data_IF_831742074199
#
_entry.id   IF_831742074199
#
_cell.length_a   1.000
_cell.length_b   1.000
_cell.length_c   1.000
_cell.angle_alpha   90.00
_cell.angle_beta   90.00
_cell.angle_gamma   90.00
#
_symmetry.space_group_name_H-M   'P 1'
#
loop_
_entity.id
_entity.type
_entity.pdbx_description
1 polymer ?
#
# COMPACT_ATOMS: atom_id res chain seq x y z
N UNK A 1 5.29 11.04 9.22
CA UNK A 1 4.41 12.52 9.08
C UNK A 1 4.72 13.38 10.37
N UNK A 2 3.44 12.74 11.10
CA UNK A 2 2.80 13.77 12.37
C UNK A 2 3.35 13.36 13.70
N UNK A 3 4.06 12.60 13.80
CA UNK A 3 4.44 12.20 15.07
C UNK A 3 6.10 11.30 14.63
N UNK A 4 6.13 10.36 16.30
CA UNK A 4 7.25 9.73 15.84
C UNK A 4 6.75 8.41 16.26
N UNK A 5 7.49 6.87 16.28
CA UNK A 5 7.28 5.91 17.13
C UNK A 5 7.21 5.56 18.47
N UNK A 6 7.98 6.88 19.03
CA UNK A 6 8.70 7.07 20.69
C UNK A 6 7.44 7.79 21.20
N UNK A 7 7.21 8.97 20.74
CA UNK A 7 5.98 9.89 21.24
C UNK A 7 4.25 8.83 21.31
N UNK A 8 4.21 7.73 19.89
CA UNK A 8 3.20 7.40 19.99
C UNK A 8 3.39 6.38 20.89
N UNK A 9 3.92 5.41 21.26
CA UNK A 9 4.30 4.53 22.46
C UNK A 9 4.19 5.29 23.69
N UNK A 10 4.40 6.33 24.04
CA UNK A 10 4.88 7.41 25.27
C UNK A 10 2.86 7.74 25.56
N UNK A 11 1.93 8.12 24.52
CA UNK A 11 0.85 8.50 23.80
C UNK A 11 0.09 7.50 24.96
N UNK A 12 0.58 6.36 24.11
CA UNK A 12 -0.66 5.03 24.49
C UNK A 12 -0.24 4.99 26.07
N UNK A 13 0.44 4.61 26.58
CA UNK A 13 0.95 4.89 27.88
C UNK A 13 0.22 5.39 28.78
N UNK A 14 0.21 6.44 27.89
CA UNK A 14 -0.38 7.56 29.25
C UNK A 14 -2.22 7.84 29.05
N UNK A 15 -2.49 7.11 27.99
CA UNK A 15 -3.61 6.28 27.78
C UNK A 15 -3.77 5.22 28.62
N UNK A 16 -3.21 4.76 29.57
CA UNK A 16 -3.44 3.25 30.23
C UNK A 16 -3.24 1.96 29.20
N UNK A 17 -2.60 1.96 28.60
CA UNK A 17 -2.12 0.63 27.86
C UNK A 17 -0.52 1.11 27.94
N UNK A 18 -1.03 -0.82 28.12
CA UNK A 18 0.53 -1.54 28.43
C UNK A 18 1.09 -2.14 27.47
N UNK A 19 2.59 -1.39 27.06
CA UNK A 19 3.60 -2.09 25.81
C UNK A 19 4.52 -3.35 26.69
N UNK A 20 4.03 -4.35 25.53
CA UNK A 20 4.49 -5.71 26.24
C UNK A 20 5.31 -5.79 25.85
N UNK A 21 6.82 -5.77 25.99
CA UNK A 21 8.18 -6.25 25.37
C UNK A 21 8.37 -7.27 25.24
N UNK A 22 9.46 -7.90 24.54
CA UNK A 22 10.00 -8.86 24.27
C UNK A 22 11.23 -8.76 23.76
N UNK A 23 12.29 -10.31 24.06
CA UNK A 23 13.59 -10.16 22.82
C UNK A 23 13.20 -10.85 21.80
N UNK A 24 13.25 -10.06 21.02
CA UNK A 24 13.19 -10.84 19.19
C UNK A 24 14.54 -11.65 18.99
N UNK A 25 15.58 -11.75 19.88
CA UNK A 25 16.73 -12.65 19.43
C UNK A 25 16.28 -14.20 20.16
N UNK A 26 15.47 -13.77 21.22
CA UNK A 26 15.46 -15.48 22.15
C UNK A 26 13.65 -15.52 21.87
N UNK A 27 13.18 -14.68 21.14
CA UNK A 27 11.47 -15.58 20.78
C UNK A 27 11.75 -15.65 19.55
N UNK A 28 10.79 -17.13 18.98
CA UNK A 28 10.86 -17.07 17.83
C UNK A 28 9.30 -16.64 17.30
N UNK A 29 9.46 -16.01 16.08
CA UNK A 29 8.20 -15.93 15.16
C UNK A 29 6.90 -17.33 15.84
N UNK A 30 7.14 -18.04 16.19
CA UNK A 30 5.68 -19.19 16.72
C UNK A 30 5.56 -18.57 17.95
N UNK A 31 6.51 -18.02 18.86
CA UNK A 31 6.33 -17.56 20.43
C UNK A 31 5.88 -16.52 20.07
N UNK A 32 5.75 -15.42 19.08
CA UNK A 32 5.44 -14.15 19.22
C UNK A 32 4.03 -14.34 18.57
N UNK A 33 3.45 -15.25 17.65
CA UNK A 33 2.00 -15.46 17.50
C UNK A 33 1.32 -15.45 18.37
N UNK A 34 1.72 -16.44 19.47
CA UNK A 34 1.42 -16.98 20.56
C UNK A 34 0.83 -16.05 21.72
N UNK A 35 1.92 -14.92 21.83
CA UNK A 35 1.91 -13.85 22.62
C UNK A 35 1.32 -12.71 22.06
N UNK A 36 1.15 -12.94 21.12
CA UNK A 36 -0.09 -11.69 20.36
C UNK A 36 -1.47 -12.15 20.94
N UNK A 37 -1.28 -13.54 20.05
CA UNK A 37 -3.21 -14.37 20.72
C UNK A 37 -3.89 -14.18 21.97
N UNK A 38 -2.66 -13.84 23.16
CA UNK A 38 -2.55 -13.76 24.28
C UNK A 38 -2.63 -12.53 24.79
N UNK A 39 -2.67 -10.88 24.36
CA UNK A 39 -2.21 -9.92 24.73
C UNK A 39 -4.04 -9.85 24.97
N UNK A 40 -3.73 -8.70 26.38
CA UNK A 40 -5.35 -8.89 27.40
C UNK A 40 -5.51 -7.29 26.23
N UNK A 41 -6.77 -6.95 26.37
CA UNK A 41 -7.53 -5.59 25.64
C UNK A 41 -6.86 -4.33 25.85
N UNK A 42 -5.85 -4.30 27.18
CA UNK A 42 -5.31 -2.73 27.23
C UNK A 42 -3.54 -3.25 27.16
N UNK A 43 -3.18 -4.16 26.72
CA UNK A 43 -2.01 -4.33 25.93
C UNK A 43 -1.92 -4.04 24.14
N UNK A 44 -0.49 -3.83 24.08
CA UNK A 44 -0.01 -3.23 22.62
C UNK A 44 1.49 -4.34 22.40
N UNK A 45 2.12 -4.46 21.78
CA UNK A 45 3.41 -4.55 21.36
C UNK A 45 3.99 -4.12 20.02
N UNK A 46 5.58 -3.92 20.03
CA UNK A 46 6.15 -3.96 18.45
C UNK A 46 6.09 -4.78 17.53
N UNK A 47 5.75 -4.80 16.15
CA UNK A 47 5.69 -5.91 15.45
C UNK A 47 7.05 -6.68 15.32
N UNK A 48 6.93 -8.07 15.03
CA UNK A 48 8.12 -9.25 14.98
C UNK A 48 8.85 -8.72 13.85
N UNK A 49 8.56 -8.25 12.79
CA UNK A 49 9.59 -7.94 11.59
C UNK A 49 9.36 -6.54 11.09
N UNK A 50 8.69 -5.83 11.83
CA UNK A 50 8.80 -4.58 11.64
C UNK A 50 8.66 -3.42 12.70
N UNK A 51 9.46 -3.92 13.81
CA UNK A 51 9.23 -2.97 14.90
C UNK A 51 9.36 -1.89 15.06
N UNK A 52 9.95 -0.95 13.89
CA UNK A 52 10.15 0.29 13.70
C UNK A 52 9.08 1.72 13.15
N UNK A 53 7.94 -0.09 13.06
CA UNK A 53 6.90 0.94 11.84
C UNK A 53 5.23 0.39 12.60
N UNK A 54 5.37 -0.95 12.73
CA UNK A 54 4.27 -1.44 13.10
C UNK A 54 3.88 -1.58 14.78
N UNK A 55 2.69 -1.42 15.54
CA UNK A 55 2.63 -1.72 16.12
C UNK A 55 1.12 -2.59 16.46
N UNK A 56 0.96 -4.32 17.24
CA UNK A 56 0.45 -5.19 16.92
C UNK A 56 -0.81 -4.85 18.39
N UNK A 57 -1.78 -4.79 18.15
CA UNK A 57 -2.70 -4.89 19.53
C UNK A 57 -3.69 -6.04 19.13
N UNK A 58 -4.25 -7.02 20.07
CA UNK A 58 -4.96 -8.25 20.04
C UNK A 58 -6.43 -8.07 19.58
N UNK A 59 -6.63 -8.55 18.68
CA UNK A 59 -8.17 -9.06 18.15
C UNK A 59 -9.15 -8.20 18.67
N UNK A 60 -9.96 -7.70 18.07
CA UNK A 60 -11.12 -6.83 18.61
C UNK A 60 -10.73 -5.61 19.33
N UNK A 61 -10.03 -4.72 19.26
CA UNK A 61 -8.88 -3.88 19.41
C UNK A 61 -10.00 -2.61 19.33
N UNK A 62 -10.51 -1.45 19.57
CA UNK A 62 -11.41 -0.51 18.95
C UNK A 62 -10.28 0.54 18.54
N UNK A 63 -9.74 0.32 17.42
CA UNK A 63 -8.51 1.05 17.22
C UNK A 63 -9.26 2.77 17.03
N UNK A 64 -10.37 3.12 16.54
CA UNK A 64 -10.90 3.63 15.21
C UNK A 64 -11.23 4.96 16.61
N UNK A 65 -11.43 4.53 17.58
CA UNK A 65 -11.93 5.38 18.81
C UNK A 65 -10.28 6.15 19.48
N UNK A 66 -9.16 5.91 19.35
CA UNK A 66 -8.26 6.10 19.53
C UNK A 66 -8.16 7.78 19.49
N UNK A 67 -7.36 8.31 20.05
CA UNK A 67 -7.39 9.91 19.48
C UNK A 67 -6.10 9.91 18.67
N UNK A 68 -5.08 9.24 18.71
CA UNK A 68 -4.27 8.83 17.90
C UNK A 68 -4.68 8.31 16.64
N UNK A 69 -5.21 7.35 16.08
CA UNK A 69 -5.96 7.39 15.15
C UNK A 69 -6.92 8.77 14.64
N UNK A 70 -7.69 9.39 15.34
CA UNK A 70 -8.80 10.39 14.91
C UNK A 70 -7.62 11.23 14.34
N UNK A 71 -6.44 11.79 15.07
CA UNK A 71 -5.86 13.00 14.59
C UNK A 71 -4.70 12.47 13.09
N UNK A 72 -5.06 11.23 13.36
CA UNK A 72 -3.89 10.80 12.06
C UNK A 72 -3.01 9.94 12.15
N UNK A 73 -2.33 10.53 13.53
CA UNK A 73 -0.98 10.20 14.10
C UNK A 73 -0.61 8.58 14.09
N UNK A 74 -1.90 7.78 13.53
CA UNK A 74 -2.02 5.89 13.28
C UNK A 74 -2.63 6.17 12.33
N UNK A 75 -2.33 4.51 11.29
CA UNK A 75 -2.57 4.63 10.21
C UNK A 75 -3.17 3.06 10.07
N UNK A 76 -4.30 2.59 9.87
CA UNK A 76 -4.78 0.97 10.17
C UNK A 76 -4.47 0.50 8.59
N UNK A 77 -2.99 -0.57 8.95
CA UNK A 77 -2.60 -1.14 7.63
C UNK A 77 -2.97 -2.82 7.78
N UNK A 78 -3.01 -3.48 6.95
CA UNK A 78 -2.49 -4.91 7.06
C UNK A 78 -0.67 -5.22 7.03
N UNK A 79 -0.42 -6.02 7.82
CA UNK A 79 1.22 -5.99 8.10
C UNK A 79 1.69 -6.73 6.09
N UNK A 80 1.34 -7.47 5.61
CA UNK A 80 2.09 -7.87 4.64
C UNK A 80 1.98 -6.40 3.22
N UNK A 81 1.08 -5.47 3.53
CA UNK A 81 1.09 -4.39 2.83
C UNK A 81 2.14 -3.44 2.93
N UNK A 82 2.40 -3.51 4.23
CA UNK A 82 3.49 -2.41 5.15
C UNK A 82 5.25 -2.90 4.20
N UNK A 83 5.36 -4.28 3.62
CA UNK A 83 6.33 -4.94 3.48
C UNK A 83 6.50 -4.13 1.82
N UNK A 84 5.98 -3.52 1.51
CA UNK A 84 6.28 -3.33 -0.26
C UNK A 84 6.70 -1.85 -0.48
N UNK A 85 6.80 -1.59 0.62
CA UNK A 85 7.34 0.14 1.10
C UNK A 85 8.64 -0.22 1.18
N UNK A 86 8.61 -0.92 2.33
CA UNK A 86 10.14 -1.25 3.68
C UNK A 86 10.72 -1.73 2.28
N UNK A 87 10.46 -2.73 1.60
CA UNK A 87 11.29 -3.72 0.74
C UNK A 87 12.20 -2.99 -0.31
N UNK A 88 11.30 -1.75 -0.74
CA UNK A 88 11.45 -0.56 -1.68
C UNK A 88 12.84 0.45 -1.05
N UNK A 89 12.41 0.56 -0.06
CA UNK A 89 13.83 1.10 0.86
C UNK A 89 14.48 2.43 -0.22
N UNK A 90 13.53 3.38 -1.13
CA UNK A 90 13.98 4.21 -1.93
C UNK A 90 15.02 5.18 -1.00
N UNK A 91 15.84 5.62 -1.79
CA UNK A 91 16.82 6.83 -1.66
C UNK A 91 15.79 8.21 -1.14
N UNK A 92 15.89 8.52 0.50
CA UNK A 92 15.15 9.61 0.78
C UNK A 92 15.44 11.15 -0.08
N UNK A 93 16.15 11.29 -1.19
CA UNK A 93 16.39 12.36 -1.96
C UNK A 93 15.87 12.12 -3.61
N UNK A 94 16.07 10.70 -3.69
CA UNK A 94 15.31 10.07 -5.09
C UNK A 94 14.26 10.42 -5.01
N UNK A 95 13.15 10.44 -6.45
CA UNK A 95 11.67 10.33 -6.67
C UNK A 95 11.21 8.52 -6.36
N UNK A 96 10.19 8.81 -6.12
CA UNK A 96 9.30 7.33 -6.62
C UNK A 96 8.48 7.15 -7.27
N UNK A 97 8.13 6.41 -7.90
CA UNK A 97 6.64 6.36 -8.92
C UNK A 97 6.00 5.36 -8.24
N UNK A 98 4.81 5.68 -7.72
CA UNK A 98 3.55 4.79 -7.25
C UNK A 98 2.65 4.23 -8.37
N UNK A 99 2.83 3.07 -8.91
CA UNK A 99 2.17 2.98 -10.30
C UNK A 99 0.22 2.52 -10.21
N UNK A 100 0.00 2.06 -9.17
CA UNK A 100 -1.07 1.94 -9.13
C UNK A 100 -1.97 2.15 -6.78
N UNK A 101 -1.78 3.26 -7.37
CA UNK A 101 -1.12 4.09 -5.94
C UNK A 101 -2.57 4.03 -4.97
N UNK A 102 -3.94 3.83 -5.40
CA UNK A 102 -5.23 3.85 -4.61
C UNK A 102 -5.28 2.97 -3.90
N UNK A 103 -5.81 2.70 -2.67
CA UNK A 103 -6.34 4.13 -1.76
C UNK A 103 -5.16 4.81 -1.23
N UNK A 104 -3.91 4.20 -1.16
CA UNK A 104 -3.22 5.46 -0.41
C UNK A 104 -2.07 5.21 0.36
N UNK A 105 -2.54 3.86 1.27
CA UNK A 105 -2.02 3.84 2.36
C UNK A 105 -0.39 3.73 2.03
N UNK A 106 0.26 2.52 0.97
CA UNK A 106 1.53 2.09 0.68
C UNK A 106 1.91 3.79 0.58
N UNK A 107 1.17 4.81 -0.68
CA UNK A 107 2.09 5.94 -0.96
C UNK A 107 1.89 7.16 0.18
N UNK A 108 1.56 6.98 1.62
CA UNK A 108 1.57 7.51 2.78
C UNK A 108 2.44 6.88 3.65
N UNK A 109 2.92 5.62 3.59
CA UNK A 109 4.22 5.08 3.89
C UNK A 109 5.25 5.99 3.11
N UNK A 110 4.90 5.72 1.81
CA UNK A 110 6.14 6.27 0.86
C UNK A 110 6.76 8.23 1.60
N UNK A 111 5.67 8.42 2.12
CA UNK A 111 5.73 9.88 2.17
C UNK A 111 6.65 10.23 3.55
N UNK A 112 6.19 8.91 4.65
CA UNK A 112 6.99 8.95 5.57
C UNK A 112 8.43 8.68 5.63
N UNK A 113 8.95 8.62 4.42
CA UNK A 113 10.53 7.49 4.25
C UNK A 113 11.00 8.44 3.83
N UNK A 114 10.63 9.85 2.58
CA UNK A 114 11.51 10.73 1.52
C UNK A 114 11.59 11.93 2.30
N UNK A 115 12.16 12.63 1.98
CA UNK A 115 12.83 13.92 2.27
C UNK A 115 12.17 14.92 1.64
N UNK A 116 11.95 16.14 1.94
CA UNK A 116 11.71 17.22 0.96
C UNK A 116 12.42 17.68 -0.20
N UNK A 117 13.48 16.89 -0.26
CA UNK A 117 13.72 16.58 -2.22
C UNK A 117 13.23 15.97 -2.94
N UNK A 118 12.61 14.88 -2.35
CA UNK A 118 12.05 14.29 -3.06
C UNK A 118 10.37 14.52 -4.00
N UNK A 119 9.80 13.84 -4.70
CA UNK A 119 8.47 13.63 -5.23
C UNK A 119 8.11 12.25 -5.30
N UNK A 120 7.39 11.92 -4.77
CA UNK A 120 5.93 10.69 -5.02
C UNK A 120 5.24 11.13 -6.42
N UNK A 121 5.47 10.20 -7.47
CA UNK A 121 4.73 10.04 -8.71
C UNK A 121 3.60 8.78 -8.34
N UNK A 122 2.38 9.79 -7.92
CA UNK A 122 1.39 8.52 -7.54
C UNK A 122 0.94 8.05 -8.71
N UNK A 123 0.06 7.34 -9.38
CA UNK A 123 -0.66 7.08 -10.84
C UNK A 123 -2.00 6.15 -10.34
N UNK A 124 -2.94 6.55 -10.34
CA UNK A 124 -4.09 5.39 -10.40
C UNK A 124 -5.18 5.15 -11.28
N UNK A 125 -5.69 4.25 -12.21
CA UNK A 125 -6.74 4.80 -13.56
C UNK A 125 -7.91 4.86 -13.05
N UNK A 126 -8.35 4.46 -12.30
CA UNK A 126 -9.77 4.51 -11.93
C UNK A 126 -10.39 5.69 -10.83
N UNK A 127 -11.10 6.61 -11.60
CA UNK A 127 -11.79 7.73 -11.36
C UNK A 127 -12.03 8.00 -9.66
N UNK A 128 -13.11 6.72 -9.27
CA UNK A 128 -13.27 6.67 -7.83
C UNK A 128 -12.24 7.11 -7.26
N UNK A 129 -11.18 5.27 -6.99
CA UNK A 129 -10.50 4.97 -6.45
C UNK A 129 -9.38 6.44 -6.11
N UNK A 130 -9.27 6.93 -7.33
CA UNK A 130 -8.26 7.95 -7.35
C UNK A 130 -8.69 9.14 -6.17
N UNK A 131 -9.96 9.78 -6.40
CA UNK A 131 -10.84 10.65 -5.96
C UNK A 131 -10.95 10.20 -4.30
N UNK A 132 -11.06 8.66 -3.90
CA UNK A 132 -10.49 8.46 -2.45
C UNK A 132 -9.25 8.63 -1.94
N UNK A 133 -8.23 8.15 -3.09
CA UNK A 133 -6.72 8.35 -2.76
C UNK A 133 -6.33 9.93 -2.26
N UNK A 134 -6.91 10.96 -3.05
CA UNK A 134 -6.88 12.08 -3.18
C UNK A 134 -7.21 12.67 -1.70
N UNK A 135 -8.77 12.49 -1.01
CA UNK A 135 -9.01 12.45 -0.07
C UNK A 135 -8.55 12.13 1.12
N UNK A 136 -7.91 10.50 1.11
CA UNK A 136 -7.08 10.01 1.85
C UNK A 136 -6.08 10.77 2.19
N UNK A 137 -5.09 11.39 1.39
CA UNK A 137 -3.69 12.17 1.35
C UNK A 137 -3.91 13.55 2.08
N UNK A 138 -5.01 14.11 1.43
CA UNK A 138 -5.53 15.24 2.25
C UNK A 138 -5.63 15.15 3.91
N UNK A 139 -6.52 14.56 4.01
CA UNK A 139 -7.14 13.97 5.12
C UNK A 139 -5.63 13.59 6.25
N UNK A 140 -4.63 12.72 5.68
CA UNK A 140 -3.78 12.16 6.53
C UNK A 140 -2.56 13.62 6.09
N UNK A 141 -2.84 14.58 6.23
CA UNK A 141 -2.34 15.53 6.29
C UNK A 141 -0.52 15.96 5.00
N UNK A 142 -0.90 15.17 4.21
CA UNK A 142 -0.20 14.99 3.28
C UNK A 142 -0.05 17.24 2.29
N UNK A 143 1.17 17.92 2.57
CA UNK A 143 0.65 19.15 2.76
C UNK A 143 1.16 19.62 1.43
N UNK A 144 2.27 18.94 0.58
CA UNK A 144 2.78 19.28 -0.73
C UNK A 144 1.82 18.27 -1.67
N UNK A 145 0.80 18.32 -2.28
CA UNK A 145 -0.16 17.02 -2.82
C UNK A 145 -0.30 18.42 -4.01
N UNK A 146 -0.32 17.48 -5.16
CA UNK A 146 -0.57 18.56 -6.76
C UNK A 146 -1.15 17.54 -7.33
N UNK A 147 -2.78 17.41 -7.37
CA UNK A 147 -3.67 16.71 -8.37
C UNK A 147 -3.68 17.30 -9.64
N UNK A 148 -3.04 16.32 -10.29
CA UNK A 148 -3.00 16.77 -12.07
C UNK A 148 -4.40 16.09 -12.68
N UNK A 149 -5.22 16.57 -13.46
CA UNK A 149 -6.38 16.66 -14.52
C UNK A 149 -5.76 16.38 -15.56
N UNK A 150 -5.76 15.14 -16.40
CA UNK A 150 -5.71 15.13 -17.35
C UNK A 150 -6.78 16.07 -18.48
N UNK A 151 -7.84 16.46 -18.20
CA UNK A 151 -9.43 16.42 -19.04
C UNK A 151 -9.41 17.88 -18.49
N UNK A 152 -8.44 18.89 -17.98
CA UNK A 152 -8.96 20.07 -17.78
C UNK A 152 -7.68 21.45 -17.64
N UNK A 153 -6.98 21.29 -18.42
CA UNK A 153 -5.69 22.11 -18.51
C UNK A 153 -5.51 23.55 -18.48
N UNK A 154 -6.88 23.87 -17.95
CA UNK A 154 -7.05 25.48 -17.78
C UNK A 154 -8.42 25.48 -16.34
N UNK A 155 -8.24 25.37 -15.42
CA UNK A 155 -8.61 25.10 -14.08
C UNK A 155 -7.26 25.38 -13.25
N UNK A 156 -6.94 26.45 -12.66
CA UNK A 156 -5.69 26.88 -12.34
C UNK A 156 -6.35 25.76 -10.57
N UNK A 157 -5.08 24.85 -10.66
CA UNK A 157 -4.97 24.44 -9.05
C UNK A 157 -5.83 24.79 -8.05
N UNK A 158 -6.15 24.46 -7.23
CA UNK A 158 -6.23 24.41 -5.68
C UNK A 158 -4.99 24.16 -5.44
N UNK A 159 -4.20 25.46 -5.38
CA UNK A 159 -2.89 25.29 -4.51
C UNK A 159 -3.05 25.42 -3.00
N UNK A 160 -2.89 24.09 -2.47
CA UNK A 160 -2.70 24.04 -1.43
C UNK A 160 -1.92 24.40 -0.69
N UNK A 161 -1.40 25.65 0.10
CA UNK A 161 -0.59 26.64 0.38
C UNK A 161 1.12 25.86 0.60
N UNK A 162 2.01 26.13 -0.28
CA UNK A 162 3.59 26.23 -0.51
C UNK A 162 3.41 26.74 0.88
N UNK A 163 3.64 25.67 1.81
CA UNK A 163 4.19 25.86 2.78
C UNK A 163 5.89 25.80 2.94
N UNK A 164 6.19 26.67 3.11
CA UNK A 164 7.57 27.08 2.55
C UNK A 164 8.69 26.04 3.48
N UNK A 165 8.19 25.55 4.42
CA UNK A 165 9.16 24.90 5.00
C UNK A 165 8.23 23.65 6.16
N UNK A 166 7.70 23.23 5.01
CA UNK A 166 7.87 21.06 4.35
C UNK A 166 8.64 20.53 4.66
N UNK A 167 8.87 19.51 5.63
CA UNK A 167 10.26 18.37 5.91
C UNK A 167 9.16 17.36 4.82
N UNK A 168 8.12 17.42 4.70
CA UNK A 168 7.40 16.07 3.30
C UNK A 168 8.06 16.07 2.12
N UNK A 169 8.05 15.18 1.16
CA UNK A 169 8.49 15.36 -0.13
C UNK A 169 7.56 15.49 -1.01
N UNK A 170 7.17 16.16 -2.00
CA UNK A 170 6.22 16.37 -3.27
C UNK A 170 5.45 15.34 -3.02
N UNK A 171 3.97 15.13 -3.58
CA UNK A 171 3.22 14.30 -4.09
C UNK A 171 2.75 14.85 -5.43
N UNK A 172 2.97 14.12 -6.51
CA UNK A 172 2.09 14.70 -7.52
C UNK A 172 1.22 13.44 -8.30
N UNK A 173 -0.33 13.27 -8.09
CA UNK A 173 -1.00 12.39 -8.02
C UNK A 173 -2.14 12.72 -9.46
N UNK A 174 -1.85 11.59 -10.77
CA UNK A 174 -2.35 11.07 -11.82
C UNK A 174 -3.20 10.17 -11.95
N UNK A 175 -4.29 11.06 -12.13
CA UNK A 175 -5.27 9.86 -12.79
C UNK A 175 -5.53 9.40 -14.30
N UNK A 176 -4.70 8.68 -14.44
CA UNK A 176 -4.02 7.99 -15.12
C UNK A 176 -3.90 6.35 -15.66
N UNK A 177 -3.57 6.10 -16.75
CA UNK A 177 -3.16 4.51 -16.86
C UNK A 177 -1.79 4.66 -16.82
N UNK A 178 -0.76 3.51 -15.76
CA UNK A 178 0.23 3.68 -15.70
C UNK A 178 1.41 3.39 -17.28
N UNK A 179 0.57 2.53 -18.24
CA UNK A 179 1.42 2.12 -19.25
C UNK A 179 1.30 3.39 -20.17
N UNK A 180 0.55 4.12 -19.98
CA UNK A 180 0.28 5.43 -20.67
C UNK A 180 1.40 6.33 -20.54
N UNK A 181 2.13 6.09 -19.13
CA UNK A 181 3.42 6.96 -18.88
C UNK A 181 4.56 6.94 -19.94
N UNK A 182 5.55 7.78 -20.09
CA UNK A 182 6.14 8.05 -21.05
C UNK A 182 7.64 7.51 -20.42
N UNK A 183 8.28 6.58 -19.83
CA UNK A 183 9.61 6.59 -18.84
C UNK A 183 10.88 7.10 -19.40
N UNK A 184 10.43 7.77 -20.77
CA UNK A 184 11.93 8.73 -20.74
C UNK A 184 11.12 10.00 -20.62
N UNK A 185 10.46 10.70 -20.68
CA UNK A 185 10.01 11.73 -20.22
C UNK A 185 10.66 12.73 -19.23
N UNK A 186 11.64 13.75 -19.39
CA UNK A 186 12.59 14.32 -18.21
C UNK A 186 11.80 14.29 -16.84
N UNK A 187 10.59 14.28 -16.68
CA UNK A 187 9.89 14.70 -15.52
C UNK A 187 10.50 13.44 -14.53
N UNK A 188 10.71 12.13 -14.66
CA UNK A 188 10.95 10.69 -14.43
C UNK A 188 12.35 10.73 -14.35
N UNK A 189 13.27 10.98 -14.88
CA UNK A 189 14.86 11.41 -14.87
C UNK A 189 15.39 11.02 -13.59
N UNK A 190 15.01 11.68 -12.28
CA UNK A 190 15.02 11.36 -11.22
C UNK A 190 14.55 10.03 -10.11
N UNK A 191 13.26 9.54 -10.84
CA UNK A 191 12.97 8.19 -10.72
C UNK A 191 13.69 6.78 -10.28
N UNK A 192 14.36 6.45 -9.34
CA UNK A 192 15.19 5.61 -8.91
C UNK A 192 14.40 4.14 -8.18
N UNK A 193 13.02 4.54 -7.96
CA UNK A 193 12.36 3.45 -7.91
C UNK A 193 10.66 3.14 -7.50
N UNK A 194 10.27 2.08 -8.32
CA UNK A 194 9.25 2.09 -8.31
C UNK A 194 8.51 0.92 -7.77
N UNK A 195 7.25 1.34 -6.52
CA UNK A 195 6.01 0.60 -6.47
C UNK A 195 5.35 0.20 -7.47
N UNK A 196 5.27 -1.05 -7.48
CA UNK A 196 4.10 -1.54 -8.32
C UNK A 196 2.99 -2.83 -7.69
N UNK A 197 1.60 -1.85 -7.00
CA UNK A 197 0.73 -2.87 -6.31
C UNK A 197 -0.48 -2.87 -7.27
N UNK A 198 -0.65 -3.43 -8.25
CA UNK A 198 -1.32 -3.70 -9.15
C UNK A 198 -2.72 -4.67 -8.32
N UNK A 199 -3.89 -4.38 -8.51
CA UNK A 199 -5.24 -4.75 -8.63
C UNK A 199 -4.68 -6.61 -9.15
N UNK A 200 -5.40 -7.20 -8.19
CA UNK A 200 -5.12 -8.71 -7.54
C UNK A 200 -6.10 -9.56 -7.68
N UNK A 201 -6.70 -10.76 -7.59
CA UNK A 201 -7.93 -11.48 -7.69
C UNK A 201 -8.12 -11.13 -5.89
N UNK A 202 -7.79 -11.02 -5.16
CA UNK A 202 -8.22 -10.52 -4.02
C UNK A 202 -8.01 -11.62 -3.06
N UNK A 203 -8.05 -12.88 -3.38
CA UNK A 203 -8.36 -14.12 -3.08
C UNK A 203 -6.88 -14.07 -1.39
N UNK A 204 -6.13 -13.37 -1.09
CA UNK A 204 -5.31 -13.55 -0.27
C UNK A 204 -5.80 -12.31 0.94
N UNK A 205 -6.78 -11.63 1.19
CA UNK A 205 -7.24 -10.77 1.90
C UNK A 205 -8.65 -11.28 2.65
N UNK A 206 -8.18 -11.37 3.71
CA UNK A 206 -9.27 -11.85 5.02
C UNK A 206 -9.89 -10.54 5.33
N UNK A 207 -11.11 -10.64 4.88
CA UNK A 207 -11.93 -9.84 5.73
C UNK A 207 -12.72 -10.26 7.03
N UNK A 208 -12.32 -9.51 8.22
CA UNK A 208 -12.61 -9.81 9.63
C UNK A 208 -14.16 -9.27 9.29
N UNK A 209 -15.03 -10.21 9.61
CA UNK A 209 -16.15 -9.30 10.28
C UNK A 209 -16.76 -8.78 12.13
N UNK A 210 -17.07 -7.99 12.21
CA UNK A 210 -17.39 -7.00 13.17
C UNK A 210 -17.56 -8.28 14.54
N UNK A 211 -17.99 -9.42 13.57
CA UNK A 211 -17.89 -10.37 14.86
C UNK A 211 -16.81 -10.93 15.26
N UNK A 212 -15.51 -10.84 14.49
CA UNK A 212 -13.89 -11.83 14.56
C UNK A 212 -14.23 -12.90 13.91
N UNK A 213 -15.05 -13.03 12.94
CA UNK A 213 -15.09 -14.46 12.30
C UNK A 213 -14.26 -13.79 10.97
N UNK A 214 -13.29 -14.48 11.21
CA UNK A 214 -12.10 -14.51 9.39
C UNK A 214 -12.95 -14.83 7.97
N UNK A 215 -13.70 -14.16 7.12
CA UNK A 215 -13.77 -14.70 5.89
C UNK A 215 -12.87 -14.23 4.95
N UNK A 216 -12.48 -15.38 4.03
CA UNK A 216 -11.60 -14.64 2.91
C UNK A 216 -12.72 -14.49 2.13
N UNK A 217 -12.23 -13.47 1.13
CA UNK A 217 -12.79 -12.88 0.13
C UNK A 217 -12.63 -13.92 -1.02
N UNK A 218 -13.57 -14.96 -0.64
CA UNK A 218 -13.87 -15.69 -2.17
C UNK A 218 -14.77 -14.70 -3.06
N UNK A 219 -13.99 -14.51 -4.25
CA UNK A 219 -14.25 -13.60 -5.21
C UNK A 219 -16.03 -14.68 -5.81
N UNK A 220 -16.98 -14.22 -4.57
CA UNK A 220 -18.44 -14.84 -5.21
C UNK A 220 -18.69 -13.69 -6.38
N UNK A 221 -18.97 -14.09 -7.63
CA UNK A 221 -19.83 -13.31 -8.08
C UNK A 221 -20.96 -13.92 -7.33
N UNK A 222 -22.10 -12.85 -7.26
CA UNK A 222 -23.37 -12.62 -6.72
C UNK A 222 -23.81 -13.31 -7.96
N UNK A 223 -23.74 -14.26 -8.71
CA UNK A 223 -25.08 -15.31 -9.13
C UNK A 223 -25.82 -16.28 -8.37
N UNK A 224 -27.24 -15.89 -7.83
CA UNK A 224 -27.93 -16.90 -6.97
C UNK A 224 -27.57 -18.31 -7.64
N UNK A 225 -27.55 -19.02 -6.81
CA UNK A 225 -27.89 -21.00 -6.92
C UNK A 225 -27.30 -21.49 -7.87
N UNK A 226 -26.13 -22.29 -7.54
CA UNK A 226 -25.65 -23.67 -7.23
C UNK A 226 -24.33 -23.95 -7.57
N UNK A 227 -23.83 -24.89 -5.86
CA UNK A 227 -22.92 -24.95 -5.91
C UNK A 227 -22.41 -26.56 -6.94
N UNK A 228 -22.02 -25.92 -7.81
CA UNK A 228 -20.67 -27.33 -8.51
C UNK A 228 -19.03 -26.79 -9.09
N UNK A 229 -18.74 -27.51 -8.04
CA UNK A 229 -17.14 -27.59 -8.47
C UNK A 229 -16.67 -27.83 -9.67
N UNK A 230 -17.15 -27.27 -10.83
CA UNK A 230 -16.33 -26.49 -11.86
C UNK A 230 -15.47 -25.03 -11.47
N UNK A 231 -14.14 -25.74 -11.67
CA UNK A 231 -13.90 -24.53 -12.15
C UNK A 231 -14.13 -23.22 -13.19
N UNK A 232 -14.77 -22.46 -13.05
CA UNK A 232 -15.70 -21.74 -14.06
C UNK A 232 -14.93 -21.12 -14.63
N UNK A 233 -15.07 -21.42 -16.40
CA UNK A 233 -13.93 -20.56 -17.16
C UNK A 233 -13.97 -19.24 -17.45
N UNK A 234 -14.57 -18.15 -17.15
CA UNK A 234 -14.63 -17.25 -16.81
C UNK A 234 -14.00 -16.49 -15.68
N UNK A 235 -13.66 -17.21 -14.61
CA UNK A 235 -12.90 -17.35 -13.25
C UNK A 235 -11.90 -17.17 -13.88
N UNK A 236 -10.82 -18.33 -15.29
CA UNK A 236 -9.87 -18.37 -15.16
C UNK A 236 -9.51 -17.41 -15.91
N UNK A 237 -10.59 -17.40 -17.10
CA UNK A 237 -10.01 -16.26 -18.28
C UNK A 237 -10.19 -14.52 -17.37
N UNK A 238 -10.89 -14.42 -16.35
CA UNK A 238 -10.38 -12.96 -15.65
C UNK A 238 -8.77 -13.41 -15.09
N UNK A 239 -8.71 -14.59 -14.40
CA UNK A 239 -7.22 -14.56 -13.35
C UNK A 239 -6.19 -14.24 -14.69
N UNK A 240 -6.22 -14.92 -16.14
CA UNK A 240 -5.38 -14.57 -17.34
C UNK A 240 -5.30 -13.61 -17.49
N UNK A 241 -6.59 -12.65 -17.63
CA UNK A 241 -6.61 -11.00 -17.87
C UNK A 241 -5.65 -10.15 -16.82
N UNK A 242 -6.04 -10.60 -15.64
CA UNK A 242 -5.13 -9.85 -14.38
C UNK A 242 -4.09 -10.33 -14.68
N UNK A 243 -3.18 -11.59 -14.73
CA UNK A 243 -2.04 -11.54 -14.61
C UNK A 243 -1.20 -11.03 -16.27
N UNK A 244 -2.33 -11.08 -17.06
CA UNK A 244 -1.30 -10.25 -18.63
C UNK A 244 -1.23 -9.14 -18.31
N UNK A 245 -2.02 -8.19 -17.03
CA UNK A 245 -2.21 -6.48 -17.38
C UNK A 245 -0.94 -6.41 -16.43
N UNK A 246 -0.78 -7.32 -15.24
CA UNK A 246 0.18 -7.18 -14.32
C UNK A 246 1.59 -7.31 -15.27
N UNK A 247 1.85 -8.46 -15.91
CA UNK A 247 2.85 -8.38 -16.57
C UNK A 247 3.41 -7.36 -17.38
N UNK A 248 2.24 -6.58 -18.19
CA UNK A 248 2.46 -5.37 -19.08
C UNK A 248 2.84 -4.35 -18.16
N UNK A 249 2.63 -4.35 -16.65
CA UNK A 249 2.88 -2.93 -15.80
C UNK A 249 4.13 -3.03 -15.44
N UNK A 250 4.63 -4.20 -14.91
CA UNK A 250 6.49 -4.80 -14.48
C UNK A 250 6.69 -4.39 -15.89
N UNK A 251 6.82 -5.67 -17.02
CA UNK A 251 7.32 -4.69 -17.93
C UNK A 251 7.95 -2.91 -18.11
N UNK A 252 6.55 -2.71 -17.97
CA UNK A 252 6.44 -1.01 -18.64
C UNK A 252 7.33 -0.74 -17.36
N UNK A 253 7.18 -0.96 -16.26
CA UNK A 253 8.03 -0.36 -14.62
C UNK A 253 9.55 -0.53 -14.95
N UNK A 254 9.79 -1.61 -15.46
CA UNK A 254 11.48 -1.81 -15.86
C UNK A 254 11.98 -0.95 -17.19
N UNK A 255 11.42 -0.23 -18.04
CA UNK A 255 11.86 1.15 -19.23
C UNK A 255 12.11 1.95 -19.02
N UNK A 256 12.01 2.28 -17.00
CA UNK A 256 12.48 3.69 -16.67
C UNK A 256 13.89 4.05 -16.44
N UNK A 257 14.54 4.51 -17.20
CA UNK A 257 16.12 4.33 -17.40
C UNK A 257 17.31 4.84 -16.01
N UNK A 258 16.29 5.13 -15.34
CA UNK A 258 17.28 5.45 -14.17
C UNK A 258 16.65 4.36 -12.67
N UNK A 259 15.63 3.19 -12.86
CA UNK A 259 14.78 2.87 -12.05
C UNK A 259 16.01 1.54 -11.31
N UNK A 260 16.54 1.81 -10.50
CA UNK A 260 17.16 0.62 -9.62
C UNK A 260 16.41 -0.50 -9.48
N UNK A 261 15.15 0.22 -8.53
CA UNK A 261 14.68 -0.89 -7.95
C UNK A 261 13.17 -1.00 -7.90
N UNK A 262 13.00 -2.10 -8.39
CA UNK A 262 11.01 -2.02 -8.49
C UNK A 262 10.55 -3.15 -7.74
N UNK A 263 9.91 -2.91 -6.93
CA UNK A 263 8.73 -3.40 -5.74
C UNK A 263 7.75 -4.25 -6.36
N UNK A 264 7.39 -5.46 -6.83
CA UNK A 264 6.17 -5.43 -7.52
C UNK A 264 5.26 -6.82 -6.44
N UNK A 265 4.15 -6.50 -5.89
CA UNK A 265 3.22 -7.10 -4.50
C UNK A 265 2.31 -6.98 -5.55
N UNK A 266 1.67 -8.51 -5.05
CA UNK A 266 -0.15 -8.45 -5.00
C UNK A 266 -0.79 -9.24 -3.52
N UNK A 267 -2.04 -8.91 -3.29
CA UNK A 267 -2.55 -9.75 -2.71
C UNK A 267 -2.98 -11.10 -2.88
N UNK A 268 -2.41 -11.57 -3.66
CA UNK A 268 -2.86 -13.43 -4.19
C UNK A 268 -2.63 -14.09 -3.13
N UNK A 269 -3.42 -15.29 -3.04
CA UNK A 269 -2.71 -16.74 -2.71
C UNK A 269 -2.70 -17.31 -3.88
N UNK A 270 -2.50 -17.47 -5.21
CA UNK A 270 -2.40 -18.41 -5.95
C UNK A 270 -0.69 -18.05 -6.35
N UNK A 271 0.29 -18.58 -6.23
CA UNK A 271 1.59 -18.73 -6.69
C UNK A 271 2.00 -18.61 -7.95
N UNK A 272 0.89 -19.54 -8.81
CA UNK A 272 0.84 -19.55 -10.46
C UNK A 272 0.84 -17.94 -10.65
N UNK A 273 0.02 -17.68 -10.33
CA UNK A 273 -0.54 -16.00 -10.84
C UNK A 273 0.64 -15.36 -11.10
N UNK A 274 1.39 -14.91 -9.82
CA UNK A 274 2.61 -14.19 -9.69
C UNK A 274 3.72 -15.05 -10.29
N UNK A 275 3.90 -16.02 -10.39
CA UNK A 275 5.58 -16.78 -11.04
C UNK A 275 4.71 -16.69 -12.68
N UNK A 276 3.92 -16.36 -13.44
CA UNK A 276 3.20 -16.32 -14.49
C UNK A 276 3.51 -15.17 -15.08
N UNK A 277 3.50 -14.19 -13.89
CA UNK A 277 3.66 -12.76 -14.50
C UNK A 277 5.57 -12.47 -14.48
N UNK A 278 6.16 -12.97 -13.63
CA UNK A 278 7.49 -12.75 -13.41
C UNK A 278 8.38 -13.84 -14.41
N UNK A 279 7.80 -15.02 -14.86
CA UNK A 279 8.59 -15.83 -15.85
C UNK A 279 8.05 -15.69 -16.96
N UNK A 280 7.46 -14.45 -17.31
CA UNK A 280 7.08 -14.33 -18.30
C UNK A 280 6.54 -14.84 -19.96
N UNK A 281 5.83 -16.04 -19.41
CA UNK A 281 5.99 -17.30 -19.81
C UNK A 281 4.11 -16.93 -20.69
N UNK A 282 3.59 -15.83 -21.08
CA UNK A 282 2.77 -15.50 -21.91
C UNK A 282 3.66 -14.64 -22.80
N UNK A 283 4.89 -14.66 -23.28
CA UNK A 283 5.53 -14.56 -24.82
C UNK A 283 5.88 -15.28 -25.52
N UNK A 284 5.24 -16.59 -25.85
CA UNK A 284 5.13 -17.08 -26.96
C UNK A 284 3.60 -17.99 -27.90
N UNK A 285 2.75 -17.27 -27.07
CA UNK A 285 1.33 -17.81 -27.88
C UNK A 285 0.77 -16.67 -28.32
N UNK A 286 1.44 -16.23 -29.60
CA UNK A 286 0.54 -15.26 -30.34
C UNK A 286 2.08 -14.79 -31.52
N UNK A 287 2.29 -15.97 -32.44
CA UNK A 287 3.08 -14.83 -33.34
C UNK A 287 1.83 -15.37 -34.57
#
# INVERSE_FOLDING_TARGET
>A
MKTTLADVIEKLETCGLKHVEYNRSETSYRKFRKKVCNLDRGEFMLDYHLPHLLLVFPSGTVLHDLELYKSKSLLIQDKASCFSAEILQPDPNSDVLDACAAPGNKTLQLVSMLSNKSTIFAVDRDPNRFRRFTENLIVNGVERLSIMDWSNSNKQNNKHRKSVQSSQPSVEAYCSDFLSIDPFNPKFSNVQSILLDPSCSGSGLSIRQPDGSEQYEKCTYKDSNNYTDEYNEEYTSRLKRLSNLQAMLLKHALKFPNVQRVVYSTCSIHPETDLLVLSGNNLYSEK
#
